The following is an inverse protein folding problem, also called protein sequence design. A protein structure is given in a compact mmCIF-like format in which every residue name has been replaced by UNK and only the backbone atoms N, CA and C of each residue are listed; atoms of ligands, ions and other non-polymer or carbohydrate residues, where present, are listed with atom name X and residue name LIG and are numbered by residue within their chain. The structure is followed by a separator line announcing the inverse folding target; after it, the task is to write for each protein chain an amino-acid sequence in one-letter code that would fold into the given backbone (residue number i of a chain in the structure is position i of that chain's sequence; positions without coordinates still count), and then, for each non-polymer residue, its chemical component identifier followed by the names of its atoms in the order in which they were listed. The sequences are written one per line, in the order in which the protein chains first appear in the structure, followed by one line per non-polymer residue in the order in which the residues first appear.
data_IF_501728482786
#
_entry.id   IF_501728482786
#
_cell.length_a   1.000
_cell.length_b   1.000
_cell.length_c   1.000
_cell.angle_alpha   90.00
_cell.angle_beta   90.00
_cell.angle_gamma   90.00
#
_symmetry.space_group_name_H-M   'P 1'
#
loop_
_entity.id
_entity.type
_entity.pdbx_description
1 polymer ?
#
# COMPACT_ATOMS: atom_id res chain seq x y z
N UNK A 1 -19.43 -12.04 4.40
CA UNK A 1 -18.96 -11.30 2.44
C UNK A 1 -18.84 -11.94 1.42
N UNK A 2 -18.94 -11.58 0.42
CA UNK A 2 -19.07 -12.36 -0.94
C UNK A 2 -17.38 -12.70 -1.00
N UNK A 3 -17.10 -13.52 -1.75
CA UNK A 3 -15.40 -14.45 -1.84
C UNK A 3 -15.05 -13.67 -2.68
N UNK A 4 -13.60 -13.20 -2.17
CA UNK A 4 -12.92 -12.45 -2.63
C UNK A 4 -12.56 -12.66 -4.65
N UNK A 5 -13.01 -11.81 -5.21
CA UNK A 5 -12.81 -12.15 -6.60
C UNK A 5 -11.70 -12.05 -7.88
N UNK A 6 -10.25 -11.97 -6.86
CA UNK A 6 -9.16 -11.69 -6.75
C UNK A 6 -8.47 -12.98 -6.77
N UNK A 7 -7.32 -13.45 -7.86
CA UNK A 7 -6.45 -15.08 -7.61
C UNK A 7 -5.41 -14.05 -7.56
N UNK A 8 -4.57 -15.24 -6.79
CA UNK A 8 -3.19 -14.63 -6.53
C UNK A 8 -2.55 -14.74 -7.93
N UNK A 9 -1.72 -13.56 -7.78
CA UNK A 9 -0.87 -13.30 -8.72
C UNK A 9 0.42 -13.77 -8.65
N UNK A 10 1.25 -14.83 -9.12
CA UNK A 10 2.23 -15.41 -9.10
C UNK A 10 2.95 -14.38 -9.68
N UNK A 11 4.16 -13.51 -8.49
CA UNK A 11 5.46 -13.42 -9.68
C UNK A 11 6.87 -13.94 -10.00
N UNK A 12 7.27 -14.16 -10.53
CA UNK A 12 8.27 -14.75 -10.72
C UNK A 12 9.64 -13.89 -9.55
N UNK A 13 10.30 -15.27 -9.28
CA UNK A 13 11.19 -14.51 -8.02
C UNK A 13 12.39 -15.21 -8.28
N UNK A 14 13.63 -14.76 -8.19
CA UNK A 14 15.38 -15.35 -8.21
C UNK A 14 14.83 -16.08 -6.52
N UNK A 15 15.86 -17.45 -6.96
CA UNK A 15 16.28 -18.42 -5.91
C UNK A 15 16.32 -17.51 -4.41
N UNK A 16 17.47 -16.76 -4.99
CA UNK A 16 18.51 -16.34 -3.74
C UNK A 16 17.78 -14.87 -3.23
N UNK A 17 16.67 -14.17 -3.76
CA UNK A 17 15.74 -13.19 -3.26
C UNK A 17 14.74 -13.49 -2.44
N UNK A 18 14.47 -12.81 -1.31
CA UNK A 18 13.76 -12.93 -0.08
C UNK A 18 12.49 -12.81 -0.31
N UNK A 19 11.87 -12.15 -1.83
CA UNK A 19 10.13 -12.17 -2.25
C UNK A 19 10.22 -11.90 -3.95
N UNK A 20 9.09 -11.92 -4.29
CA UNK A 20 9.19 -11.22 -5.90
C UNK A 20 9.61 -9.63 -5.70
N UNK A 21 10.31 -9.25 -6.55
CA UNK A 21 10.79 -7.79 -7.12
C UNK A 21 10.91 -7.05 -8.21
N UNK A 22 9.90 -5.73 -7.98
CA UNK A 22 10.34 -5.15 -9.66
C UNK A 22 10.99 -4.04 -9.00
N UNK A 23 12.45 -3.36 -10.17
CA UNK A 23 13.14 -2.93 -9.81
C UNK A 23 13.86 -2.05 -11.34
N UNK A 24 13.65 -1.24 -11.11
CA UNK A 24 14.17 -0.03 -12.32
C UNK A 24 14.13 1.45 -12.23
N UNK A 25 13.94 2.32 -13.15
CA UNK A 25 14.14 3.96 -12.68
C UNK A 25 12.74 4.21 -12.63
N UNK A 26 13.05 5.61 -11.53
CA UNK A 26 11.68 6.40 -11.69
C UNK A 26 11.21 6.93 -13.37
N UNK A 27 12.31 6.93 -14.45
CA UNK A 27 11.29 6.96 -15.17
C UNK A 27 12.77 6.63 -16.37
N UNK A 28 12.16 6.61 -17.66
CA UNK A 28 13.39 5.87 -18.10
C UNK A 28 13.61 7.53 -18.98
N UNK A 29 15.01 7.89 -19.33
CA UNK A 29 15.48 9.14 -19.56
C UNK A 29 16.66 9.26 -20.39
N UNK A 30 17.06 7.85 -21.10
CA UNK A 30 17.96 7.95 -22.19
C UNK A 30 17.99 6.40 -22.46
N UNK A 31 17.86 6.23 -23.78
CA UNK A 31 18.19 4.59 -23.93
C UNK A 31 18.99 4.03 -23.19
N UNK A 32 20.84 4.77 -23.50
CA UNK A 32 21.76 4.46 -22.79
C UNK A 32 21.51 3.71 -21.01
N UNK A 33 20.56 5.00 -20.56
CA UNK A 33 20.92 5.17 -18.93
C UNK A 33 19.79 3.63 -18.67
N UNK A 34 18.63 3.31 -19.70
CA UNK A 34 17.86 2.48 -19.36
C UNK A 34 18.23 1.31 -19.40
N UNK A 35 18.83 0.89 -20.22
CA UNK A 35 19.33 -0.79 -20.65
C UNK A 35 20.68 -0.47 -19.71
N UNK A 36 21.61 0.65 -19.35
CA UNK A 36 22.78 -0.04 -18.77
C UNK A 36 22.14 -0.46 -16.96
N UNK A 37 21.37 0.36 -16.71
CA UNK A 37 20.01 -0.04 -15.40
C UNK A 37 19.54 -1.35 -15.80
N UNK A 38 18.99 -1.40 -16.74
CA UNK A 38 18.26 -2.95 -16.73
C UNK A 38 19.37 -4.23 -16.89
N UNK A 39 20.80 -3.62 -17.34
CA UNK A 39 21.59 -5.18 -17.64
C UNK A 39 22.33 -5.45 -16.02
N UNK A 40 22.13 -4.74 -15.62
CA UNK A 40 22.96 -4.79 -14.22
C UNK A 40 21.87 -5.19 -13.21
N UNK A 41 20.77 -4.73 -13.54
CA UNK A 41 19.63 -5.58 -12.61
C UNK A 41 19.41 -6.95 -13.14
N UNK A 42 19.71 -7.52 -14.12
CA UNK A 42 19.37 -8.76 -15.05
C UNK A 42 20.55 -9.28 -14.56
N UNK A 43 21.50 -9.28 -14.96
CA UNK A 43 22.66 -10.11 -14.07
C UNK A 43 22.46 -10.09 -12.29
N UNK A 44 21.84 -9.58 -11.73
CA UNK A 44 21.62 -9.66 -10.25
C UNK A 44 20.42 -10.96 -10.43
N UNK A 45 19.46 -11.22 -11.43
CA UNK A 45 18.76 -12.57 -11.61
C UNK A 45 17.38 -11.84 -11.21
N UNK A 46 17.00 -10.39 -11.70
CA UNK A 46 15.61 -9.59 -11.93
C UNK A 46 14.97 -10.26 -12.98
N UNK A 47 13.45 -10.66 -12.29
CA UNK A 47 12.74 -10.97 -14.13
C UNK A 47 11.86 -9.89 -14.27
N UNK A 48 11.57 -8.25 -13.61
CA UNK A 48 10.66 -7.50 -13.79
C UNK A 48 11.54 -6.14 -13.58
N UNK A 49 11.53 -5.61 -14.97
CA UNK A 49 12.37 -4.32 -14.80
C UNK A 49 10.60 -2.86 -14.77
N UNK A 50 11.15 -1.75 -14.12
CA UNK A 50 10.09 -0.95 -14.26
C UNK A 50 11.05 0.20 -14.36
N UNK A 51 10.05 1.22 -15.77
CA UNK A 51 10.20 2.46 -16.09
C UNK A 51 8.95 3.48 -16.38
N UNK A 52 8.89 4.64 -15.98
CA UNK A 52 7.75 5.53 -16.32
C UNK A 52 8.15 6.08 -17.68
N UNK A 53 7.39 5.58 -18.96
CA UNK A 53 7.63 6.30 -19.97
C UNK A 53 6.99 8.10 -19.59
N UNK A 54 6.07 7.81 -19.50
CA UNK A 54 5.01 9.39 -18.98
C UNK A 54 4.94 9.33 -17.96
N UNK A 55 4.92 10.50 -17.55
CA UNK A 55 4.98 10.98 -15.95
C UNK A 55 3.97 12.45 -15.63
N UNK A 56 3.10 11.97 -15.15
CA UNK A 56 2.09 13.47 -14.63
C UNK A 56 2.70 14.21 -13.52
N UNK A 57 3.61 15.08 -14.08
CA UNK A 57 3.89 16.11 -12.99
C UNK A 57 2.79 17.52 -12.74
N UNK A 58 3.20 17.53 -11.76
CA UNK A 58 2.73 18.97 -11.07
C UNK A 58 2.78 19.85 -11.39
N UNK A 59 4.28 20.32 -11.56
CA UNK A 59 4.43 21.42 -12.01
C UNK A 59 5.30 21.49 -13.64
N UNK A 60 4.74 22.12 -14.19
CA UNK A 60 4.86 22.74 -15.28
C UNK A 60 6.18 22.23 -15.77
N UNK A 61 6.95 21.86 -16.78
CA UNK A 61 8.44 22.73 -17.07
C UNK A 61 9.48 21.45 -16.36
N UNK A 62 8.82 20.50 -15.71
CA UNK A 62 9.67 19.32 -15.19
C UNK A 62 9.76 18.43 -15.94
N UNK A 63 10.94 17.09 -16.00
CA UNK A 63 10.34 16.07 -16.96
C UNK A 63 9.30 15.55 -17.18
N UNK A 64 8.79 15.56 -18.02
CA UNK A 64 7.16 14.96 -18.20
C UNK A 64 7.60 13.39 -18.56
N UNK A 65 8.66 12.62 -19.07
CA UNK A 65 9.39 11.59 -19.60
C UNK A 65 9.43 11.19 -20.86
N UNK A 66 10.34 10.60 -21.60
CA UNK A 66 10.07 10.23 -22.76
C UNK A 66 9.07 10.01 -23.71
N UNK A 67 7.80 9.71 -23.28
CA UNK A 67 6.83 9.00 -24.11
C UNK A 67 7.27 8.08 -24.80
N UNK A 68 6.53 8.04 -25.90
CA UNK A 68 6.31 6.83 -27.49
C UNK A 68 8.12 6.17 -27.38
N UNK A 69 9.10 7.20 -27.22
CA UNK A 69 10.24 6.88 -27.73
C UNK A 69 11.00 6.02 -27.16
N UNK A 70 10.35 5.88 -25.72
CA UNK A 70 10.90 5.17 -25.01
C UNK A 70 10.13 4.16 -24.74
N UNK A 71 9.74 3.54 -25.77
CA UNK A 71 8.45 2.20 -26.18
C UNK A 71 9.64 1.32 -26.53
N UNK A 72 10.29 1.34 -27.80
CA UNK A 72 11.37 0.79 -28.44
C UNK A 72 12.71 0.06 -26.68
N UNK A 73 12.50 1.07 -25.97
CA UNK A 73 14.10 0.70 -25.44
C UNK A 73 13.63 0.11 -24.29
N UNK A 74 12.19 -0.10 -23.27
CA UNK A 74 11.38 -1.27 -23.03
C UNK A 74 11.57 -2.47 -23.91
N UNK A 75 10.80 -2.37 -24.74
CA UNK A 75 11.14 -3.62 -25.65
C UNK A 75 12.11 -4.47 -25.84
N UNK A 76 13.44 -3.50 -26.29
CA UNK A 76 14.68 -3.99 -25.98
C UNK A 76 15.44 -4.65 -24.62
N UNK A 77 14.93 -3.89 -23.63
CA UNK A 77 14.57 -4.66 -22.14
C UNK A 77 14.20 -6.24 -22.50
N UNK A 78 13.07 -6.06 -22.34
CA UNK A 78 12.87 -7.51 -22.78
C UNK A 78 13.36 -8.60 -23.94
N UNK A 79 13.75 -8.08 -25.02
CA UNK A 79 14.40 -8.92 -26.00
C UNK A 79 15.64 -9.31 -25.46
N UNK A 80 16.36 -8.09 -25.13
CA UNK A 80 17.76 -8.63 -24.84
C UNK A 80 18.30 -9.56 -23.77
N UNK A 81 17.29 -9.12 -22.75
CA UNK A 81 17.73 -8.96 -21.23
C UNK A 81 16.64 -10.60 -20.91
N UNK A 82 15.63 -10.73 -21.64
CA UNK A 82 14.11 -11.97 -21.09
C UNK A 82 13.92 -11.22 -19.74
N UNK A 83 13.87 -10.21 -19.31
CA UNK A 83 13.54 -9.16 -17.94
C UNK A 83 11.99 -9.06 -18.82
N UNK A 84 10.50 -9.09 -17.98
CA UNK A 84 9.21 -8.40 -18.88
C UNK A 84 9.48 -6.98 -17.98
N UNK A 85 9.13 -6.23 -18.78
CA UNK A 85 9.47 -4.41 -18.77
C UNK A 85 7.99 -4.02 -18.33
N UNK A 86 8.15 -3.07 -17.57
CA UNK A 86 6.76 -2.56 -17.01
C UNK A 86 6.58 -0.59 -17.44
N UNK A 87 5.27 -0.35 -17.62
CA UNK A 87 5.53 1.00 -17.34
C UNK A 87 4.09 1.77 -17.00
N UNK A 88 4.40 2.95 -16.48
CA UNK A 88 2.89 3.72 -16.13
C UNK A 88 1.74 3.87 -17.08
N UNK A 89 0.43 3.45 -16.95
CA UNK A 89 -0.78 4.22 -18.00
C UNK A 89 -1.38 4.98 -17.17
N UNK A 90 -1.95 5.96 -17.29
CA UNK A 90 -2.58 7.22 -17.40
C UNK A 90 -3.86 7.24 -17.62
N UNK A 91 -3.59 6.97 -19.42
CA UNK A 91 -4.84 7.26 -20.18
C UNK A 91 -5.01 6.36 -21.03
N UNK A 92 -6.44 6.10 -21.36
CA UNK A 92 -6.61 4.90 -22.53
C UNK A 92 -5.54 5.18 -23.74
N UNK A 93 -4.99 6.46 -24.21
CA UNK A 93 -3.96 6.45 -25.32
C UNK A 93 -3.02 6.20 -24.57
N UNK A 94 -2.34 6.06 -23.95
CA UNK A 94 -1.19 5.01 -23.14
C UNK A 94 -0.92 3.73 -23.55
N UNK A 95 -2.20 3.20 -22.78
CA UNK A 95 -2.71 1.59 -22.99
C UNK A 95 -2.25 1.40 -23.95
N UNK A 96 -2.99 1.86 -25.33
CA UNK A 96 -3.20 1.60 -26.73
C UNK A 96 -1.63 1.48 -27.14
N UNK A 97 -0.91 2.72 -27.24
CA UNK A 97 0.88 2.90 -27.32
C UNK A 97 1.33 1.54 -27.19
N UNK A 98 1.43 1.43 -25.50
CA UNK A 98 2.44 0.37 -25.08
C UNK A 98 2.15 -0.68 -25.52
N UNK A 99 0.29 -1.34 -25.60
CA UNK A 99 0.12 -2.64 -26.17
C UNK A 99 0.52 -3.11 -27.39
N UNK A 100 0.77 -1.55 -28.69
CA UNK A 100 0.70 -1.88 -30.18
C UNK A 100 2.06 -1.95 -29.92
N UNK A 101 3.31 -1.40 -29.08
CA UNK A 101 4.66 -1.47 -28.90
C UNK A 101 4.80 -2.95 -28.71
N UNK A 102 3.99 -3.79 -28.06
CA UNK A 102 4.09 -5.28 -27.42
C UNK A 102 4.88 -5.32 -26.49
N UNK A 103 4.17 -4.57 -25.13
CA UNK A 103 4.54 -4.42 -24.06
C UNK A 103 2.75 -4.94 -22.91
N UNK A 104 3.24 -5.87 -22.04
CA UNK A 104 1.76 -6.61 -21.64
C UNK A 104 1.94 -5.91 -19.88
N UNK A 105 2.99 -5.32 -19.35
CA UNK A 105 2.49 -5.62 -18.10
C UNK A 105 3.10 -3.86 -18.14
N UNK A 106 1.92 -3.32 -17.11
CA UNK A 106 1.46 -2.23 -16.72
C UNK A 106 1.38 -1.76 -15.15
N UNK A 107 1.30 -0.21 -14.62
CA UNK A 107 0.81 -0.23 -13.71
C UNK A 107 0.09 0.86 -13.23
N UNK A 108 -1.14 1.13 -12.73
CA UNK A 108 -1.58 2.33 -12.77
C UNK A 108 -1.28 3.30 -11.28
N UNK A 109 -1.04 4.48 -11.55
CA UNK A 109 -0.67 5.43 -11.03
C UNK A 109 -1.32 5.99 -9.91
N UNK A 110 -0.94 6.44 -8.56
CA UNK A 110 -1.46 6.49 -7.00
C UNK A 110 -2.66 7.53 -7.69
N UNK A 111 -2.31 9.08 -8.61
CA UNK A 111 -2.98 10.38 -8.99
C UNK A 111 -4.09 9.52 -9.95
N UNK A 112 -4.24 8.55 -10.92
CA UNK A 112 -5.24 7.76 -11.64
C UNK A 112 -6.09 7.52 -10.80
N UNK A 113 -5.43 6.41 -9.70
CA UNK A 113 -6.38 5.55 -8.82
C UNK A 113 -7.54 6.43 -8.37
N UNK A 114 -6.95 7.62 -8.15
CA UNK A 114 -8.34 8.36 -7.55
C UNK A 114 -9.41 8.96 -8.13
N UNK A 115 -9.35 8.52 -9.20
CA UNK A 115 -10.22 8.82 -10.64
C UNK A 115 -11.09 7.32 -11.14
N UNK A 116 -12.80 7.55 -10.27
CA UNK A 116 -13.47 6.60 -10.90
C UNK A 116 -13.35 6.73 -12.38
N UNK A 117 -13.61 7.41 -12.93
CA UNK A 117 -13.76 8.19 -14.45
C UNK A 117 -12.28 7.48 -15.00
N UNK A 118 -11.41 7.86 -14.63
CA UNK A 118 -9.94 7.68 -15.74
C UNK A 118 -9.58 5.91 -15.33
N UNK A 119 -10.40 4.94 -14.15
CA UNK A 119 -10.51 3.99 -14.10
C UNK A 119 -10.72 2.92 -14.75
N UNK A 120 -12.12 3.44 -14.66
CA UNK A 120 -12.94 3.11 -16.05
C UNK A 120 -13.06 3.31 -17.50
N UNK A 121 -12.26 4.12 -17.92
CA UNK A 121 -11.79 4.71 -19.40
C UNK A 121 -10.63 3.57 -19.51
N UNK A 122 -9.49 3.20 -18.51
CA UNK A 122 -8.86 2.58 -18.33
C UNK A 122 -8.63 0.63 -18.58
N UNK A 123 -9.92 0.56 -17.76
CA UNK A 123 -10.91 -0.37 -17.94
C UNK A 123 -11.31 -1.24 -19.15
N UNK A 124 -11.70 -0.39 -19.63
CA UNK A 124 -12.36 -0.37 -20.88
C UNK A 124 -11.09 -0.28 -21.98
N UNK A 125 -10.24 0.61 -22.15
CA UNK A 125 -9.29 0.21 -23.10
C UNK A 125 -8.78 -1.20 -22.96
N UNK A 126 -8.31 -1.75 -21.77
CA UNK A 126 -7.54 -3.04 -21.08
C UNK A 126 -8.12 -4.34 -21.21
N UNK A 127 -9.83 -3.86 -21.50
CA UNK A 127 -11.14 -4.99 -21.59
C UNK A 127 -10.68 -5.93 -22.60
N UNK A 128 -10.53 -7.37 -22.68
CA UNK A 128 -9.87 -8.28 -23.15
C UNK A 128 -8.76 -8.65 -23.67
N UNK A 129 -7.56 -8.12 -22.77
CA UNK A 129 -6.42 -7.80 -23.28
C UNK A 129 -5.39 -9.07 -21.62
N UNK A 130 -4.55 -9.85 -22.50
CA UNK A 130 -4.09 -10.52 -21.53
C UNK A 130 -3.14 -9.51 -20.94
N UNK A 131 -2.86 -8.83 -19.56
CA UNK A 131 -1.63 -7.99 -19.14
C UNK A 131 -1.48 -8.42 -17.98
N UNK A 132 -0.47 -8.39 -17.67
CA UNK A 132 -0.02 -7.96 -15.75
C UNK A 132 -0.62 -6.72 -15.77
N UNK A 133 -1.10 -6.37 -14.46
CA UNK A 133 -1.74 -4.73 -14.02
C UNK A 133 -1.37 -4.73 -12.77
N UNK A 134 -0.57 -3.68 -12.20
CA UNK A 134 -0.93 -3.96 -10.72
C UNK A 134 -1.26 -1.77 -10.43
N UNK A 135 -1.91 -2.06 -9.18
CA UNK A 135 -2.38 -0.74 -9.05
C UNK A 135 -2.17 -0.22 -7.94
N UNK A 136 -1.61 0.91 -7.90
CA UNK A 136 -1.07 1.73 -7.01
C UNK A 136 -2.23 2.41 -6.08
N UNK A 137 -1.75 2.37 -4.38
CA UNK A 137 -3.22 3.06 -3.83
C UNK A 137 -3.54 4.10 -4.05
N UNK A 138 -4.83 5.02 -3.83
CA UNK A 138 -4.50 6.56 -4.00
C UNK A 138 -3.72 7.42 -3.49
N UNK A 139 -3.57 8.67 -3.58
CA UNK A 139 -2.67 9.50 -2.25
C UNK A 139 -3.53 9.75 -1.19
N UNK A 140 -4.80 9.93 -1.45
CA UNK A 140 -5.44 9.92 0.09
C UNK A 140 -5.64 8.92 0.66
N UNK A 141 -5.82 8.05 2.39
CA UNK A 141 -6.33 7.28 2.46
C UNK A 141 -7.53 6.79 2.42
N UNK A 142 -8.12 6.30 1.52
CA UNK A 142 -9.08 5.82 1.17
C UNK A 142 -9.07 4.68 0.70
N UNK A 143 -9.20 3.58 1.33
CA UNK A 143 -9.15 2.40 1.40
C UNK A 143 -10.68 1.77 0.17
N UNK A 144 -11.68 2.43 0.37
CA UNK A 144 -12.63 1.96 -0.71
C UNK A 144 -12.71 2.33 -2.31
N UNK A 145 -11.93 3.76 -2.51
CA UNK A 145 -11.48 4.30 -3.35
C UNK A 145 -10.38 3.23 -4.08
N UNK A 146 -9.59 2.51 -3.44
CA UNK A 146 -8.62 1.99 -3.99
C UNK A 146 -9.24 0.01 -4.01
N UNK A 147 -10.07 0.08 -3.39
CA UNK A 147 -10.67 -1.24 -3.76
C UNK A 147 -11.36 -0.92 -4.70
N UNK A 148 -12.18 -0.35 -5.15
CA UNK A 148 -13.06 0.06 -5.77
C UNK A 148 -12.47 0.18 -7.66
N UNK A 149 -11.62 0.55 -7.17
CA UNK A 149 -10.05 0.49 -8.90
C UNK A 149 -10.10 -0.85 -9.12
N UNK A 150 -9.89 -1.59 -7.94
CA UNK A 150 -8.99 -3.27 -8.50
C UNK A 150 -10.47 -4.05 -8.55
N UNK A 151 -12.07 -3.88 -8.03
CA UNK A 151 -13.04 -4.41 -8.40
C UNK A 151 -13.47 -3.95 -9.92
N UNK A 152 -12.70 -2.49 -10.23
CA UNK A 152 -13.47 -2.14 -11.64
C UNK A 152 -12.98 -2.46 -12.37
N UNK A 153 -11.21 -2.81 -12.04
CA UNK A 153 -10.66 -3.82 -13.38
C UNK A 153 -10.87 -5.16 -13.47
N UNK A 154 -11.00 -6.16 -12.06
CA UNK A 154 -11.21 -7.06 -12.23
C UNK A 154 -12.66 -7.47 -13.09
N UNK A 155 -13.75 -6.23 -12.92
CA UNK A 155 -15.23 -6.85 -13.53
C UNK A 155 -14.78 -6.31 -14.68
N UNK A 156 -13.99 -5.76 -15.67
CA UNK A 156 -13.67 -5.57 -16.96
C UNK A 156 -12.73 -7.07 -17.81
N UNK A 157 -12.84 -7.94 -16.64
CA UNK A 157 -11.98 -9.29 -17.25
C UNK A 157 -10.44 -9.47 -16.70
N UNK A 158 -9.77 -8.62 -16.26
CA UNK A 158 -7.87 -8.48 -16.01
C UNK A 158 -7.89 -9.22 -14.76
N UNK A 159 -7.45 -10.58 -15.00
CA UNK A 159 -7.20 -11.73 -13.95
C UNK A 159 -6.07 -11.25 -13.37
N UNK A 160 -4.76 -10.86 -14.36
CA UNK A 160 -3.74 -10.78 -13.42
C UNK A 160 -3.24 -9.40 -12.94
N UNK A 161 -3.62 -9.25 -11.71
CA UNK A 161 -4.24 -7.76 -11.07
C UNK A 161 -3.66 -7.95 -9.96
N UNK A 162 -3.06 -6.94 -9.50
CA UNK A 162 -2.52 -6.74 -8.19
C UNK A 162 -2.53 -5.48 -7.39
N UNK A 163 -2.07 -5.42 -6.28
CA UNK A 163 -2.30 -3.60 -5.92
C UNK A 163 -0.86 -3.18 -5.41
N UNK A 164 -0.36 -1.89 -5.24
CA UNK A 164 0.70 -1.43 -5.09
C UNK A 164 0.66 -0.76 -4.22
N UNK A 165 0.96 -0.87 -2.73
CA UNK A 165 1.00 -0.06 -1.11
C UNK A 165 2.20 0.89 -1.31
N UNK A 166 2.27 2.05 -1.85
CA UNK A 166 2.73 3.24 -2.26
C UNK A 166 2.96 4.21 -0.60
N UNK A 167 1.97 4.07 0.30
CA UNK A 167 2.19 5.02 1.54
C UNK A 167 1.06 6.19 0.90
N UNK A 168 0.20 7.00 1.81
CA UNK A 168 -0.39 8.09 1.44
C UNK A 168 0.22 9.31 1.51
N UNK A 169 -0.65 10.22 1.18
CA UNK A 169 0.08 11.87 1.42
C UNK A 169 -0.95 12.12 3.15
N UNK A 170 -0.22 13.26 3.92
CA UNK A 170 0.01 13.54 5.04
C UNK A 170 0.31 15.06 4.90
N UNK A 171 -0.29 15.99 5.91
CA UNK A 171 -0.01 17.43 6.13
C UNK A 171 0.76 17.79 7.29
N UNK A 172 1.35 16.74 7.53
CA UNK A 172 2.13 16.86 8.72
C UNK A 172 3.28 16.16 8.28
N UNK A 173 4.80 17.02 8.35
CA UNK A 173 5.83 16.43 7.98
C UNK A 173 6.52 15.59 9.03
N UNK A 174 6.22 14.17 8.02
CA UNK A 174 6.61 13.06 9.01
C UNK A 174 8.41 12.99 8.52
N UNK A 175 8.54 11.18 9.18
CA UNK A 175 10.06 11.19 8.81
C UNK A 175 10.12 10.53 7.79
N UNK A 176 8.45 10.26 6.83
CA UNK A 176 7.95 9.86 5.57
C UNK A 176 7.94 10.50 4.66
N UNK A 177 8.02 10.37 3.02
CA UNK A 177 7.90 10.97 2.40
C UNK A 177 5.79 10.89 2.09
N UNK A 178 5.87 9.81 2.40
CA UNK A 178 4.27 9.51 2.39
C UNK A 178 4.02 8.66 3.48
N UNK A 179 3.16 9.06 4.60
CA UNK A 179 2.88 7.94 5.61
C UNK A 179 2.46 6.60 5.21
N UNK A 180 2.94 5.35 5.67
CA UNK A 180 2.74 3.97 5.65
C UNK A 180 1.10 3.82 5.79
N UNK A 181 0.64 4.08 6.69
CA UNK A 181 -0.62 3.75 7.38
C UNK A 181 -1.29 2.38 6.93
N UNK A 182 -0.29 1.22 7.45
CA UNK A 182 -0.29 0.32 7.33
C UNK A 182 -1.39 -0.62 7.39
N UNK A 183 -2.37 -0.30 8.49
CA UNK A 183 -3.85 -0.60 8.83
C UNK A 183 -4.99 -0.66 7.46
N UNK A 184 -4.57 0.11 6.26
CA UNK A 184 -5.23 0.12 5.16
C UNK A 184 -4.63 -0.92 4.19
N UNK A 185 -3.74 -1.32 3.88
CA UNK A 185 -3.53 -2.04 3.40
C UNK A 185 -3.00 -3.47 3.61
N UNK A 186 -3.37 -3.75 5.16
CA UNK A 186 -3.39 -4.77 6.25
C UNK A 186 -4.69 -5.35 6.00
N UNK A 187 -5.86 -3.68 6.03
CA UNK A 187 -7.53 -4.14 6.09
C UNK A 187 -7.79 -4.98 4.44
N UNK A 188 -7.42 -4.18 3.58
CA UNK A 188 -7.65 -4.67 1.26
C UNK A 188 -7.10 -6.58 1.93
N UNK A 189 -6.05 -6.81 2.45
CA UNK A 189 -5.89 -7.71 2.54
C UNK A 189 -6.70 -9.17 3.91
N UNK A 190 -7.14 -8.29 4.47
CA UNK A 190 -8.27 -9.51 5.07
C UNK A 190 -9.38 -9.41 4.22
N UNK A 191 -10.13 -8.52 3.44
CA UNK A 191 -11.12 -8.67 2.67
C UNK A 191 -10.63 -9.68 1.78
N UNK A 192 -8.97 -9.38 1.03
CA UNK A 192 -8.66 -9.52 0.20
C UNK A 192 -7.60 -10.56 0.02
N UNK A 193 -7.78 -12.02 0.84
CA UNK A 193 -6.60 -12.71 1.44
C UNK A 193 -5.86 -13.10 -0.18
N UNK A 194 -6.23 -13.44 -1.20
CA UNK A 194 -5.94 -13.72 -2.53
C UNK A 194 -5.22 -12.53 -3.34
N UNK A 195 -5.38 -11.52 -3.16
CA UNK A 195 -4.78 -9.88 -3.88
C UNK A 195 -3.73 -10.43 -3.51
N UNK A 196 -2.42 -9.88 -4.12
CA UNK A 196 -1.26 -9.69 -4.08
C UNK A 196 -1.02 -8.30 -3.86
N UNK A 197 -0.13 -8.06 -3.22
CA UNK A 197 0.08 -6.29 -3.01
C UNK A 197 1.30 -6.75 -2.71
N UNK A 198 1.64 -5.56 -3.55
CA UNK A 198 3.46 -5.03 -3.60
C UNK A 198 3.62 -3.87 -2.44
N UNK A 199 4.92 -3.66 -2.08
CA UNK A 199 5.39 -2.60 -1.15
C UNK A 199 6.26 -1.71 -2.19
N UNK A 200 5.71 -0.31 -2.30
CA UNK A 200 6.96 0.50 -2.85
C UNK A 200 7.70 1.48 -1.85
N UNK A 201 8.29 1.01 -1.24
CA UNK A 201 9.43 1.66 -0.46
C UNK A 201 10.34 3.02 -0.55
N UNK A 202 10.30 2.91 -2.08
CA UNK A 202 10.96 4.10 -2.80
C UNK A 202 10.08 5.56 -2.58
N UNK A 203 8.84 5.69 -2.62
CA UNK A 203 7.74 6.58 -2.91
C UNK A 203 7.22 6.61 -1.54
N UNK A 204 7.07 5.53 -0.15
CA UNK A 204 6.76 5.61 0.98
C UNK A 204 8.26 6.51 1.44
N UNK A 205 9.48 5.89 1.66
CA UNK A 205 10.18 6.64 2.00
C UNK A 205 10.31 8.37 1.19
N UNK A 206 10.78 8.38 0.49
CA UNK A 206 11.30 9.39 -0.45
C UNK A 206 12.22 9.97 -0.21
N UNK A 207 13.39 9.09 0.42
CA UNK A 207 15.12 8.81 0.86
C UNK A 207 15.62 7.17 0.63
N UNK A 208 16.70 6.84 0.35
CA UNK A 208 17.07 6.31 -0.05
C UNK A 208 17.69 5.61 1.10
N UNK A 209 17.33 6.67 2.04
CA UNK A 209 18.18 6.02 3.28
C UNK A 209 17.22 5.53 4.65
N UNK A 210 15.62 6.15 3.98
CA UNK A 210 14.93 4.84 4.82
C UNK A 210 13.57 3.92 4.06
N UNK A 211 14.45 3.59 2.58
CA UNK A 211 14.57 2.53 1.77
C UNK A 211 14.27 1.40 2.06
N UNK A 212 15.93 0.89 3.49
CA UNK A 212 15.66 -0.44 3.67
C UNK A 212 14.55 -0.46 4.53
N UNK A 213 14.28 0.12 5.63
CA UNK A 213 13.28 0.17 7.08
C UNK A 213 12.10 -0.20 6.43
N UNK A 214 11.83 0.64 5.68
CA UNK A 214 10.33 0.12 4.64
C UNK A 214 10.47 -0.72 3.96
N UNK A 215 11.24 -1.46 3.20
CA UNK A 215 11.19 -2.39 2.60
C UNK A 215 11.29 -3.42 3.84
N UNK A 216 12.01 -3.67 4.30
CA UNK A 216 11.61 -4.36 5.69
C UNK A 216 10.52 -4.60 6.58
N UNK A 217 9.79 -3.65 6.67
CA UNK A 217 8.32 -3.03 7.81
C UNK A 217 7.74 -4.24 6.57
N UNK A 218 7.55 -3.75 5.22
CA UNK A 218 6.56 -4.45 4.09
C UNK A 218 6.59 -5.95 4.19
N UNK A 219 7.59 -6.16 4.03
CA UNK A 219 7.85 -8.09 3.91
C UNK A 219 7.79 -8.33 5.72
N UNK A 220 8.26 -7.70 6.70
CA UNK A 220 7.55 -8.13 8.32
C UNK A 220 5.58 -8.29 7.95
N UNK A 221 5.28 -7.84 7.52
CA UNK A 221 3.94 -7.64 7.54
C UNK A 221 2.78 -8.52 6.67
N UNK A 222 4.40 -9.42 5.72
CA UNK A 222 3.63 -10.68 4.49
C UNK A 222 2.82 -10.16 3.41
N UNK A 223 3.26 -8.53 3.02
CA UNK A 223 3.37 -8.64 1.76
C UNK A 223 3.89 -9.21 0.51
N UNK A 224 3.31 -9.50 -0.35
CA UNK A 224 3.84 -10.36 -1.69
C UNK A 224 5.25 -9.73 -2.36
N UNK A 225 5.90 -8.90 -2.16
CA UNK A 225 6.85 -8.64 -2.44
C UNK A 225 6.99 -7.25 -2.82
N UNK A 226 7.84 -6.74 -3.95
CA UNK A 226 8.85 -5.08 -3.55
C UNK A 226 8.62 -4.75 -5.08
N UNK A 227 8.21 -3.45 -5.09
CA UNK A 227 8.55 -2.72 -6.43
C UNK A 227 9.86 -1.37 -5.58
N UNK A 228 10.78 -1.02 -6.39
CA UNK A 228 12.06 -0.60 -5.47
C UNK A 228 12.25 0.52 -7.13
N UNK A 229 12.69 1.67 -6.57
CA UNK A 229 13.17 2.66 -7.77
C UNK A 229 14.88 2.41 -7.83
N UNK A 230 15.16 2.16 -8.78
CA UNK A 230 16.88 2.02 -9.22
C UNK A 230 17.16 1.98 -10.49
N UNK A 231 18.50 2.72 -10.51
CA UNK A 231 19.38 3.64 -11.15
C UNK A 231 20.32 3.95 -11.50
N UNK A 232 20.97 3.62 -12.55
CA UNK A 232 22.62 3.46 -12.56
C UNK A 232 23.55 4.32 -12.21
N UNK A 233 22.71 5.86 -11.74
CA UNK A 233 22.86 6.99 -11.59
C UNK A 233 22.65 7.85 -10.77
N UNK A 234 21.96 7.01 -9.15
CA UNK A 234 20.54 7.84 -8.52
C UNK A 234 21.17 9.62 -8.55
N UNK A 235 22.06 10.05 -8.32
CA UNK A 235 22.26 11.24 -7.92
C UNK A 235 21.71 12.17 -9.18
N UNK A 236 22.37 11.99 -10.85
CA UNK A 236 21.71 12.49 -11.83
C UNK A 236 20.69 12.45 -12.33
N UNK A 237 19.50 11.46 -11.73
CA UNK A 237 18.28 11.01 -12.57
C UNK A 237 17.51 12.33 -12.43
N UNK A 238 16.81 12.20 -13.38
CA UNK A 238 15.87 13.51 -14.33
C UNK A 238 14.70 13.69 -12.94
N UNK A 239 14.36 12.27 -12.28
CA UNK A 239 13.02 12.29 -11.92
C UNK A 239 13.80 11.66 -9.65
N UNK A 240 12.66 11.79 -9.37
CA UNK A 240 12.79 11.18 -7.88
C UNK A 240 14.64 10.59 -7.22
N UNK A 241 15.28 11.69 -7.93
CA UNK A 241 16.84 10.99 -7.38
C UNK A 241 17.24 10.67 -5.94
N UNK A 242 16.52 11.68 -5.35
CA UNK A 242 16.85 11.34 -3.59
C UNK A 242 16.35 9.56 -2.81
N UNK A 243 15.33 8.61 -3.44
CA UNK A 243 14.69 7.82 -3.32
C UNK A 243 15.44 6.84 -3.82
N UNK A 244 15.64 6.96 -5.55
CA UNK A 244 15.86 5.42 -5.86
C UNK A 244 17.79 5.28 -5.72
N UNK A 245 17.82 3.69 -5.51
CA UNK A 245 18.81 2.81 -5.15
C UNK A 245 19.66 2.83 -6.44
N UNK A 246 20.68 3.10 -6.04
CA UNK A 246 21.72 1.78 -7.28
C UNK A 246 21.84 0.33 -7.10
N UNK A 247 22.07 0.03 -8.48
CA UNK A 247 22.20 -1.57 -8.48
C UNK A 247 22.92 -1.95 -7.38
N UNK A 248 24.25 -1.92 -6.93
CA UNK A 248 24.75 -2.44 -5.91
C UNK A 248 23.97 -2.23 -4.58
N UNK A 249 23.32 -0.92 -4.13
CA UNK A 249 22.58 -0.54 -2.78
C UNK A 249 21.16 -1.67 -2.72
N UNK A 250 20.89 -1.97 -3.76
CA UNK A 250 19.31 -2.67 -3.82
C UNK A 250 20.12 -3.98 -3.97
N UNK A 251 21.33 -4.53 -4.36
CA UNK A 251 22.03 -5.37 -3.85
C UNK A 251 22.16 -6.07 -2.61
N UNK A 252 23.14 -5.04 -2.12
CA UNK A 252 22.87 -5.25 -0.44
C UNK A 252 21.62 -4.88 0.37
N UNK A 253 20.88 -4.10 0.32
CA UNK A 253 19.41 -4.36 0.42
C UNK A 253 18.94 -5.92 0.92
N UNK A 254 18.99 -6.76 -0.32
CA UNK A 254 18.55 -7.74 -0.96
C UNK A 254 19.28 -8.89 0.28
N UNK A 255 20.60 -9.13 -0.11
CA UNK A 255 21.36 -9.42 1.54
C UNK A 255 20.99 -9.65 3.02
N UNK A 256 20.47 -8.24 3.03
CA UNK A 256 20.37 -7.49 4.78
C UNK A 256 18.71 -8.11 4.92
N UNK A 257 18.03 -8.82 3.87
CA UNK A 257 16.58 -8.59 3.60
C UNK A 257 16.58 -10.80 4.20
N UNK A 258 17.04 -10.41 5.29
CA UNK A 258 16.92 -12.35 5.95
C UNK A 258 15.67 -12.56 6.70
N UNK A 259 14.82 -12.78 5.64
CA UNK A 259 13.43 -12.66 6.27
C UNK A 259 13.12 -14.39 7.65
N UNK A 260 14.04 -14.82 7.22
CA UNK A 260 14.15 -16.38 8.05
C UNK A 260 13.66 -16.91 7.50
N UNK A 261 13.00 -18.57 7.08
CA UNK A 261 12.22 -19.04 6.87
C UNK A 261 11.07 -18.72 6.30
N UNK A 262 10.86 -18.59 4.94
CA UNK A 262 9.50 -18.26 4.91
C UNK A 262 8.49 -19.88 4.93
N UNK A 263 9.44 -21.06 4.82
CA UNK A 263 8.16 -22.32 5.16
C UNK A 263 8.37 -22.49 6.49
N UNK A 264 6.70 -22.71 6.87
CA UNK A 264 6.33 -23.16 8.10
C UNK A 264 6.95 -24.28 8.47
N UNK A 265 7.88 -25.01 8.07
CA UNK A 265 8.51 -26.37 8.41
C UNK A 265 10.11 -26.11 8.86
N UNK A 266 10.70 -24.95 8.95
CA UNK A 266 12.28 -24.72 9.37
C UNK A 266 12.25 -24.04 10.26
N UNK A 267 11.48 -22.68 11.06
CA UNK A 267 10.95 -22.03 12.17
C UNK A 267 10.62 -23.19 13.52
N UNK A 268 11.91 -22.76 14.08
CA UNK A 268 11.00 -23.65 15.53
C UNK A 268 9.74 -23.40 15.75
N UNK A 269 9.08 -23.87 15.87
CA UNK A 269 7.20 -23.18 15.77
C UNK A 269 7.81 -22.89 17.85
N UNK A 270 7.69 -21.44 17.96
CA UNK A 270 7.65 -20.65 18.46
C UNK A 270 5.48 -21.14 18.76
N UNK A 271 5.63 -22.02 20.04
CA UNK A 271 4.08 -22.07 19.84
C UNK A 271 3.87 -21.17 20.80
N UNK A 272 2.93 -20.12 19.86
CA UNK A 272 2.18 -18.70 20.21
C UNK A 272 1.03 -19.07 20.42
N UNK A 273 0.43 -20.55 20.54
CA UNK A 273 -1.33 -20.55 20.54
C UNK A 273 -1.34 -20.40 22.32
N UNK A 274 -0.88 -20.78 23.00
CA UNK A 274 -1.21 -20.24 24.24
C UNK A 274 -1.10 -18.49 24.89
N UNK A 275 0.00 -17.81 24.17
CA UNK A 275 -0.41 -16.49 24.28
C UNK A 275 -1.53 -15.89 23.21
N UNK A 276 -2.07 -16.52 22.30
CA UNK A 276 -3.15 -16.25 21.14
C UNK A 276 -4.17 -16.30 22.28
N UNK A 277 -4.17 -17.25 23.16
CA UNK A 277 -5.68 -17.84 23.56
C UNK A 277 -5.48 -16.70 25.03
N UNK A 278 -4.63 -16.66 25.50
CA UNK A 278 -4.56 -15.35 26.43
C UNK A 278 -5.18 -13.99 26.47
N UNK A 279 -4.90 -13.94 24.86
CA UNK A 279 -5.18 -12.71 24.17
C UNK A 279 -6.82 -12.76 24.12
N UNK A 280 -7.09 -13.89 23.26
CA UNK A 280 -8.58 -14.03 23.04
C UNK A 280 -9.66 -13.44 24.28
N UNK A 281 -8.95 -14.57 25.27
CA UNK A 281 -9.75 -14.38 26.48
C UNK A 281 -9.54 -13.17 27.55
N UNK A 282 -8.59 -12.42 27.00
CA UNK A 282 -8.96 -10.83 27.98
C UNK A 282 -9.70 -10.01 26.50
N UNK A 283 -9.59 -10.25 25.00
CA UNK A 283 -10.50 -9.44 23.79
C UNK A 283 -12.16 -10.29 24.28
N UNK A 284 -12.20 -11.18 25.08
CA UNK A 284 -13.48 -11.40 25.26
C UNK A 284 -14.04 -11.03 26.55
N UNK A 285 -13.04 -10.26 27.53
CA UNK A 285 -13.20 -9.40 29.02
C UNK A 285 -13.88 -8.02 28.50
N UNK A 286 -13.06 -7.89 27.41
CA UNK A 286 -13.45 -6.49 26.67
C UNK A 286 -14.64 -6.51 26.43
N UNK A 287 -14.83 -7.25 25.16
CA UNK A 287 -16.53 -7.36 24.97
C UNK A 287 -17.29 -6.88 25.75
N UNK A 288 -17.10 -7.80 27.02
CA UNK A 288 -18.29 -8.14 28.17
C UNK A 288 -18.35 -6.44 28.78
N UNK A 289 -17.30 -6.34 29.33
CA UNK A 289 -17.10 -4.71 29.66
C UNK A 289 -17.80 -3.71 28.95
N UNK A 290 -17.47 -3.52 27.50
CA UNK A 290 -18.01 -2.66 26.27
C UNK A 290 -19.34 -3.05 26.45
N UNK A 291 -20.20 -4.06 26.31
CA UNK A 291 -21.64 -4.32 26.32
C UNK A 291 -22.32 -3.32 27.53
N UNK A 292 -21.32 -3.52 28.84
CA UNK A 292 -22.40 -3.68 30.01
C UNK A 292 -22.17 -1.80 29.90
N UNK A 293 -21.25 -1.37 29.70
CA UNK A 293 -20.67 0.53 29.57
C UNK A 293 -21.73 0.88 28.27
N UNK A 294 -22.40 0.22 27.36
CA UNK A 294 -23.22 0.06 26.37
C UNK A 294 -24.39 0.37 26.73
N UNK A 295 -24.66 -0.87 27.98
CA UNK A 295 -26.08 -0.60 28.98
C UNK A 295 -26.35 0.64 30.00
N UNK A 296 -25.27 0.77 30.74
CA UNK A 296 -25.34 1.94 31.22
C UNK A 296 -25.67 3.28 30.45
N UNK A 297 -24.84 3.21 29.29
CA UNK A 297 -24.97 4.38 28.47
C UNK A 297 -26.59 4.64 28.20
N UNK A 298 -27.22 3.35 27.62
CA UNK A 298 -28.60 3.61 27.28
C UNK A 298 -29.26 4.21 28.36
N UNK A 299 -28.80 3.54 29.59
CA UNK A 299 -29.78 4.45 31.10
C UNK A 299 -29.76 5.51 30.93
N UNK A 300 -28.17 6.00 30.88
CA UNK A 300 -28.01 7.71 30.99
C UNK A 300 -29.09 8.02 29.79
N UNK A 301 -28.90 7.78 29.08
CA UNK A 301 -29.87 8.31 27.81
C UNK A 301 -31.45 8.46 28.13
N UNK A 302 -32.18 7.66 28.72
CA UNK A 302 -33.39 7.40 29.14
C UNK A 302 -33.28 8.29 29.87
N UNK A 303 -32.25 8.25 31.15
CA UNK A 303 -32.63 9.68 32.39
C UNK A 303 -32.35 11.43 31.39
N UNK A 304 -31.70 11.00 31.07
CA UNK A 304 -31.24 12.54 30.06
C UNK A 304 -32.55 12.99 29.50
N UNK A 305 -33.04 12.20 28.70
CA UNK A 305 -34.41 12.00 28.41
C UNK A 305 -35.43 12.99 28.78
N UNK A 306 -35.91 11.69 30.35
CA UNK A 306 -36.89 12.21 31.19
C UNK A 306 -36.84 13.84 31.67
N UNK A 307 -35.22 14.17 31.79
CA UNK A 307 -34.81 15.37 32.44
C UNK A 307 -34.78 16.44 31.51
N UNK A 308 -34.93 16.30 29.87
CA UNK A 308 -35.10 17.15 29.13
C UNK A 308 -33.17 17.73 28.83
N UNK A 309 -32.27 16.82 29.46
CA UNK A 309 -31.23 17.35 28.96
C UNK A 309 -30.03 17.09 27.79
N UNK A 310 -29.46 17.62 27.45
CA UNK A 310 -28.25 17.11 26.31
C UNK A 310 -27.65 16.12 26.44
N UNK A 311 -27.71 15.22 25.51
CA UNK A 311 -27.25 13.99 25.19
C UNK A 311 -25.52 14.33 25.10
N UNK A 312 -24.67 14.88 24.43
CA UNK A 312 -23.55 15.84 24.66
C UNK A 312 -23.09 16.40 25.71
N UNK A 313 -21.95 16.16 26.44
CA UNK A 313 -21.79 17.33 27.67
C UNK A 313 -20.42 17.60 27.58
N UNK A 314 -19.61 18.52 26.77
CA UNK A 314 -18.87 18.37 26.32
C UNK A 314 -17.76 18.59 27.73
N UNK A 315 -17.79 19.23 28.45
CA UNK A 315 -17.09 19.17 30.02
C UNK A 315 -16.55 17.71 30.65
N UNK A 316 -17.87 17.21 30.56
CA UNK A 316 -17.92 15.94 30.76
C UNK A 316 -17.01 14.61 30.22
N UNK A 317 -16.93 15.14 28.73
CA UNK A 317 -16.49 13.97 27.40
C UNK A 317 -15.07 14.91 27.76
N UNK A 318 -14.56 15.92 27.77
CA UNK A 318 -12.83 16.53 28.05
C UNK A 318 -12.50 15.55 29.44
N UNK A 319 -12.91 15.99 30.43
CA UNK A 319 -12.84 15.02 31.89
C UNK A 319 -12.43 13.68 31.75
N UNK A 320 -13.42 12.94 30.96
CA UNK A 320 -13.23 11.40 30.62
C UNK A 320 -12.10 11.41 29.72
N UNK A 321 -11.73 12.23 28.72
CA UNK A 321 -10.47 11.81 27.86
C UNK A 321 -9.25 12.38 28.82
N UNK A 322 -9.31 13.21 29.28
CA UNK A 322 -8.00 13.54 30.23
C UNK A 322 -7.25 12.72 31.32
N UNK A 323 -8.46 11.72 31.93
CA UNK A 323 -8.58 11.20 33.01
C UNK A 323 -7.94 9.55 32.44
N UNK A 324 -8.52 9.22 30.94
CA UNK A 324 -8.34 7.91 30.52
C UNK A 324 -6.71 8.09 29.51
N UNK A 325 -6.69 9.11 29.37
CA UNK A 325 -5.21 9.91 28.72
C UNK A 325 -3.74 9.64 29.96
N UNK A 326 -4.15 10.36 30.93
CA UNK A 326 -3.59 10.46 32.09
C UNK A 326 -2.87 8.85 32.96
N UNK A 327 -4.17 7.88 33.12
CA UNK A 327 -4.46 6.45 33.75
C UNK A 327 -3.48 5.85 32.10
N UNK A 328 -4.04 6.09 31.13
CA UNK A 328 -2.99 5.16 29.89
C UNK A 328 -1.51 5.77 29.67
N UNK A 329 -1.32 6.77 30.24
CA UNK A 329 0.37 7.00 30.86
C UNK A 329 0.87 6.09 31.46
N UNK A 330 0.28 5.98 32.38
CA UNK A 330 0.73 5.53 33.91
C UNK A 330 1.07 3.84 33.69
N UNK A 331 0.02 3.33 32.95
CA UNK A 331 0.35 1.90 32.41
C UNK A 331 1.25 1.62 31.13
N UNK A 332 1.82 2.63 30.34
CA UNK A 332 2.61 2.43 29.55
C UNK A 332 2.34 2.39 28.12
N UNK A 333 0.76 2.69 27.98
CA UNK A 333 -0.09 2.89 26.64
C UNK A 333 0.31 4.10 25.81
N UNK A 334 0.19 4.14 24.68
CA UNK A 334 0.74 5.49 23.66
C UNK A 334 -0.60 6.27 24.07
N UNK A 335 -0.33 7.42 23.93
CA UNK A 335 -1.94 8.37 23.98
C UNK A 335 -2.72 8.58 22.70
N UNK A 336 -1.67 8.57 21.79
CA UNK A 336 -2.61 8.54 20.44
C UNK A 336 -3.68 7.38 20.26
N UNK A 337 -3.35 6.09 20.71
CA UNK A 337 -3.98 5.00 20.88
C UNK A 337 -4.99 4.77 21.87
N UNK A 338 -4.95 5.34 23.20
CA UNK A 338 -5.71 5.73 24.58
C UNK A 338 -7.00 7.08 23.49
N UNK A 339 -6.63 7.90 23.00
CA UNK A 339 -7.16 9.17 22.74
C UNK A 339 -8.68 8.51 21.39
N UNK A 340 -8.15 7.40 20.70
CA UNK A 340 -8.62 7.52 19.54
C UNK A 340 -9.57 6.26 20.20
N UNK A 341 -9.06 4.91 21.21
CA UNK A 341 -9.97 4.20 21.52
C UNK A 341 -11.43 4.69 22.09
N UNK A 342 -10.92 5.34 23.15
CA UNK A 342 -12.06 6.15 24.18
C UNK A 342 -12.78 6.93 23.33
N UNK A 343 -12.60 7.79 22.28
CA UNK A 343 -13.01 8.81 21.21
C UNK A 343 -14.25 8.05 20.51
N UNK A 344 -13.77 6.61 20.21
CA UNK A 344 -14.64 5.69 19.15
C UNK A 344 -15.68 5.04 20.45
N UNK A 345 -15.21 4.89 21.56
CA UNK A 345 -15.96 4.19 22.28
C UNK A 345 -17.28 5.19 23.09
N UNK A 346 -16.64 6.22 23.33
CA UNK A 346 -17.46 7.71 23.47
C UNK A 346 -18.78 7.96 22.37
N UNK A 347 -18.30 8.03 21.22
CA UNK A 347 -18.76 8.32 20.03
C UNK A 347 -19.74 6.67 19.74
N UNK A 348 -19.86 5.61 20.08
CA UNK A 348 -20.47 4.72 19.75
C UNK A 348 -22.05 4.95 20.93
N UNK A 349 -21.29 5.52 22.45
CA UNK A 349 -22.20 5.31 23.72
C UNK A 349 -23.37 6.89 23.13
N UNK A 350 -22.83 7.78 22.20
CA UNK A 350 -23.76 8.63 21.95
C UNK A 350 -24.79 8.07 21.03
N UNK A 351 -24.34 7.23 19.66
CA UNK A 351 -25.06 6.61 19.29
C UNK A 351 -26.17 6.11 20.07
N UNK A 352 -25.91 4.75 20.71
CA UNK A 352 -26.90 4.44 21.66
C UNK A 352 -27.91 4.86 22.56
N UNK A 353 -27.31 6.43 22.82
CA UNK A 353 -28.08 7.25 23.92
C UNK A 353 -29.26 8.14 22.69
N UNK A 354 -28.56 8.23 21.59
CA UNK A 354 -29.88 8.88 20.51
C UNK A 354 -30.66 7.87 20.01
N UNK A 355 -30.53 6.76 19.77
CA UNK A 355 -31.18 5.56 19.38
C UNK A 355 -32.49 5.30 20.44
N UNK A 356 -32.24 5.26 21.44
CA UNK A 356 -32.85 5.05 22.87
C UNK A 356 -34.02 6.30 22.51
N UNK A 357 -33.66 7.38 22.15
CA UNK A 357 -34.76 8.63 21.80
C UNK A 357 -36.21 8.65 21.16
N UNK A 358 -35.47 7.42 19.96
CA UNK A 358 -36.82 7.01 19.00
C UNK A 358 -37.42 6.07 19.40
#
# INVERSE_FOLDING_TARGET
MPASPFTRLHLAQAPHHPCPLIAGPCSAETEAQTLETARTLAAQGLHYYRASLWKPRTRPGSFEGVGQLGLPWLRRVETELGMQALTEVATAEHVEEAYAAGLRAFWIGARTTASPFAIAELAEALSGRDVLLLVKNPPQPDLELWEGALLRLQAAGITRLGAIHRGFSTYARGSYRNAPLWQLPIELQRRHPELTILVDPSHIAGDRKLVPLVARMGLEMNFSGLIIETHCTPETAWSDAAQQLSPLQLQQLLQQLDLGPTSPSAVPSLDLDPLRAEIDRLDGQLLSLLSERMQIAERIGALKRAAHLPIVQPERYRQLLEARLQEGRARGLDEGFIRELFSSIHEAAVHVQQAAQH
#
